data_IF_443896376371
#
_entry.id   IF_443896376371
#
_cell.length_a   1.000
_cell.length_b   1.000
_cell.length_c   1.000
_cell.angle_alpha   90.00
_cell.angle_beta   90.00
_cell.angle_gamma   90.00
#
_symmetry.space_group_name_H-M   'P 1'
#
loop_
_entity.id
_entity.type
_entity.pdbx_description
1 polymer ?
#
# COMPACT_ATOMS: atom_id res chain seq x y z
N UNK A 1 19.38 -10.30 4.41
CA UNK A 1 17.80 -10.15 4.45
C UNK A 1 17.92 -11.27 4.82
N UNK A 2 17.20 -11.46 6.34
CA UNK A 2 17.50 -13.64 6.80
C UNK A 2 16.32 -14.17 5.84
N UNK A 3 16.76 -15.55 5.54
CA UNK A 3 16.15 -16.45 5.03
C UNK A 3 14.56 -16.44 5.53
N UNK A 4 13.50 -16.14 5.63
CA UNK A 4 11.96 -15.89 6.00
C UNK A 4 11.26 -15.08 6.05
N UNK A 5 12.05 -13.96 6.19
CA UNK A 5 11.64 -12.27 6.67
C UNK A 5 10.61 -11.89 5.56
N UNK A 6 9.37 -11.71 5.59
CA UNK A 6 8.38 -11.19 4.90
C UNK A 6 8.25 -9.52 5.62
N UNK A 7 8.75 -8.54 5.03
CA UNK A 7 8.55 -7.57 5.09
C UNK A 7 9.99 -6.69 5.23
N UNK A 8 9.38 -5.61 6.38
CA UNK A 8 10.73 -4.66 7.40
C UNK A 8 10.05 -4.54 8.23
N UNK A 9 9.10 -5.08 9.27
CA UNK A 9 8.93 -4.79 10.53
C UNK A 9 10.00 -5.55 11.49
N UNK A 10 10.39 -6.98 11.25
CA UNK A 10 11.26 -7.13 12.17
C UNK A 10 12.58 -5.95 12.76
N UNK A 11 13.04 -5.27 11.08
CA UNK A 11 14.11 -4.31 11.37
C UNK A 11 13.76 -3.42 11.89
N UNK A 12 12.58 -2.84 11.68
CA UNK A 12 12.44 -1.34 12.26
C UNK A 12 12.55 -2.04 14.03
N UNK A 13 11.72 -2.86 14.19
CA UNK A 13 11.58 -3.11 15.64
C UNK A 13 13.45 -3.19 16.21
N UNK A 14 14.02 -3.94 15.57
CA UNK A 14 15.09 -3.95 16.03
C UNK A 14 15.91 -2.89 16.50
N UNK A 15 15.36 -1.68 15.21
CA UNK A 15 16.43 -0.67 15.55
C UNK A 15 15.52 0.26 17.39
N UNK A 16 14.50 0.08 17.38
CA UNK A 16 13.74 0.68 18.44
C UNK A 16 14.37 0.33 19.80
N UNK A 17 14.73 -0.94 19.62
CA UNK A 17 15.34 -1.67 20.73
C UNK A 17 16.31 -0.35 21.25
N UNK A 18 16.91 0.59 20.38
CA UNK A 18 18.09 1.08 20.59
C UNK A 18 18.11 2.61 20.32
N UNK A 19 16.83 2.90 19.62
CA UNK A 19 16.61 4.57 18.94
C UNK A 19 14.99 4.54 19.01
N UNK A 20 14.85 5.80 18.82
CA UNK A 20 13.21 6.16 18.63
C UNK A 20 13.17 6.29 17.33
N UNK A 21 12.63 6.09 16.32
CA UNK A 21 11.76 5.86 14.72
C UNK A 21 10.99 7.84 15.10
N UNK A 22 11.86 8.45 14.95
CA UNK A 22 10.99 9.68 14.51
C UNK A 22 10.15 9.62 13.20
N UNK A 23 10.40 9.08 12.18
CA UNK A 23 9.93 9.47 11.04
C UNK A 23 10.13 8.59 9.68
N UNK A 24 9.64 7.62 8.86
CA UNK A 24 9.75 6.44 8.42
C UNK A 24 9.32 7.34 6.68
N UNK A 25 10.17 7.40 5.51
CA UNK A 25 10.34 7.79 4.96
C UNK A 25 10.52 6.47 2.83
N UNK A 26 9.16 6.58 2.50
CA UNK A 26 9.38 5.20 1.60
C UNK A 26 8.45 5.31 0.17
N UNK A 27 7.86 4.69 -0.71
CA UNK A 27 7.38 4.79 -1.57
C UNK A 27 6.35 3.83 -2.07
N UNK A 28 6.21 2.90 -0.84
CA UNK A 28 5.33 1.66 -0.76
C UNK A 28 4.38 1.44 0.72
N UNK A 29 3.32 1.12 1.05
CA UNK A 29 2.98 0.94 2.14
C UNK A 29 3.57 0.21 3.07
N UNK A 30 4.40 -0.75 2.85
CA UNK A 30 5.19 -1.85 3.13
C UNK A 30 6.59 -0.99 4.11
N UNK A 31 7.14 -0.14 3.87
CA UNK A 31 8.19 0.89 4.11
C UNK A 31 7.76 1.62 5.63
N UNK A 32 6.25 1.60 5.80
CA UNK A 32 5.89 2.23 6.69
C UNK A 32 5.15 0.85 8.10
N UNK A 33 4.55 0.02 7.26
CA UNK A 33 4.33 -1.31 8.23
C UNK A 33 3.49 -2.36 7.38
N UNK A 34 3.69 -3.35 7.90
CA UNK A 34 2.66 -4.42 7.26
C UNK A 34 1.70 -4.54 7.51
N UNK A 35 0.40 -4.36 6.90
CA UNK A 35 -1.15 -4.13 6.58
C UNK A 35 -1.44 -5.79 7.55
N UNK A 36 -2.01 -6.13 8.39
CA UNK A 36 -2.42 -7.63 8.76
C UNK A 36 -3.09 -8.40 7.46
N UNK A 37 -4.33 -7.16 6.98
CA UNK A 37 -5.15 -7.57 5.33
C UNK A 37 -4.06 -6.94 4.41
N UNK A 38 -3.86 -7.69 3.82
CA UNK A 38 -2.94 -7.21 2.39
C UNK A 38 -3.68 -6.84 1.20
N UNK A 39 -5.43 -7.19 1.37
CA UNK A 39 -5.79 -6.87 0.32
C UNK A 39 -5.84 -5.33 0.51
N UNK A 40 -7.18 -4.60 -1.04
CA UNK A 40 -7.03 -3.10 -1.32
C UNK A 40 -7.85 -2.74 -0.04
N UNK A 41 -9.37 -3.43 0.80
CA UNK A 41 -9.83 -2.96 1.85
C UNK A 41 -9.06 -2.90 3.00
N UNK A 42 -7.85 -3.81 2.80
CA UNK A 42 -6.97 -3.91 4.33
C UNK A 42 -5.98 -3.12 4.34
N UNK A 43 -5.37 -2.47 2.60
CA UNK A 43 -4.57 -1.23 2.85
C UNK A 43 -5.38 0.12 3.15
N UNK A 44 -6.44 0.32 2.96
CA UNK A 44 -7.07 1.69 2.42
C UNK A 44 -7.45 1.71 3.96
N UNK A 45 -7.85 0.82 4.62
CA UNK A 45 -7.80 0.91 5.95
C UNK A 45 -7.10 1.02 7.04
N UNK A 46 -5.72 0.44 6.50
CA UNK A 46 -4.58 1.01 7.18
C UNK A 46 -4.19 2.34 7.40
N UNK A 47 -4.18 3.12 5.78
CA UNK A 47 -4.70 4.49 5.51
C UNK A 47 -5.49 4.91 6.04
N UNK A 48 -6.48 5.10 6.43
CA UNK A 48 -7.10 6.06 7.13
C UNK A 48 -7.28 5.40 8.87
N UNK A 49 -6.74 4.47 9.35
CA UNK A 49 -6.26 4.19 10.51
C UNK A 49 -5.10 5.34 10.92
N UNK A 50 -4.31 5.59 10.01
CA UNK A 50 -2.82 6.33 10.44
C UNK A 50 -3.16 7.25 10.13
N UNK A 51 -4.78 8.13 9.77
CA UNK A 51 -4.64 9.39 9.22
C UNK A 51 -3.67 10.81 9.49
N UNK A 52 -3.65 10.45 10.83
CA UNK A 52 -2.45 11.58 11.64
C UNK A 52 -1.38 11.78 11.41
N UNK A 53 -1.05 10.52 10.97
CA UNK A 53 0.59 9.87 10.83
C UNK A 53 1.21 10.22 9.85
N UNK A 54 0.13 10.75 8.09
CA UNK A 54 0.67 11.11 6.98
C UNK A 54 0.98 12.07 6.94
N UNK A 55 2.03 12.83 6.11
CA UNK A 55 2.90 14.15 6.26
C UNK A 55 3.57 14.62 7.30
N UNK A 56 3.40 13.66 8.54
CA UNK A 56 4.31 14.21 9.54
C UNK A 56 5.28 12.69 10.27
N UNK A 57 5.15 11.54 10.51
CA UNK A 57 5.59 10.63 10.94
C UNK A 57 5.92 9.49 9.44
N UNK A 58 4.91 9.66 8.70
CA UNK A 58 4.94 8.67 7.76
C UNK A 58 4.97 9.90 6.24
N UNK A 59 5.81 9.73 5.75
CA UNK A 59 6.10 10.52 4.48
C UNK A 59 6.03 9.52 3.11
N UNK A 60 4.79 9.68 2.62
CA UNK A 60 4.95 8.92 1.18
C UNK A 60 5.46 9.60 -0.45
N UNK A 61 6.64 8.52 -0.65
CA UNK A 61 6.83 9.50 -1.97
C UNK A 61 6.07 8.55 -3.19
N UNK A 62 6.01 9.25 -4.19
CA UNK A 62 5.13 8.62 -5.61
C UNK A 62 5.96 7.57 -5.99
N UNK A 63 5.47 6.74 -6.17
CA UNK A 63 5.72 5.52 -6.90
C UNK A 63 4.43 4.64 -8.20
N UNK A 64 4.72 5.24 -9.36
CA UNK A 64 3.49 4.99 -10.46
C UNK A 64 4.34 3.55 -10.76
N UNK A 65 5.10 2.98 -10.64
CA UNK A 65 5.76 1.74 -11.45
C UNK A 65 5.65 0.33 -10.99
N UNK A 66 5.92 0.58 -9.66
CA UNK A 66 5.87 -0.98 -9.04
C UNK A 66 5.88 -1.10 -7.82
N UNK A 67 5.34 -2.28 -7.45
CA UNK A 67 5.30 -2.76 -5.70
C UNK A 67 4.32 -3.43 -5.50
N UNK A 68 4.36 -3.80 -3.75
CA UNK A 68 3.25 -4.55 -3.60
C UNK A 68 1.58 -4.01 -3.62
N UNK A 69 1.54 -2.89 -4.21
CA UNK A 69 0.42 -2.51 -4.50
C UNK A 69 -0.45 -3.40 -6.13
N UNK A 70 0.53 -3.02 -6.14
CA UNK A 70 0.09 -4.06 -7.75
C UNK A 70 -0.19 -5.27 -7.84
N UNK A 71 0.88 -5.77 -6.84
CA UNK A 71 0.25 -7.15 -6.73
C UNK A 71 -0.72 -7.51 -5.54
N UNK A 72 -1.24 -6.65 -4.89
CA UNK A 72 -2.77 -6.81 -4.54
C UNK A 72 -3.75 -6.51 -5.49
N UNK A 73 -3.89 -5.89 -6.55
CA UNK A 73 -4.69 -5.30 -7.74
C UNK A 73 -4.84 -7.17 -8.35
N UNK A 74 -3.96 -8.52 -8.39
CA UNK A 74 -4.48 -9.37 -8.96
C UNK A 74 -4.20 -10.39 -7.80
N UNK A 75 -4.37 -10.45 -5.91
CA UNK A 75 -4.72 -11.41 -5.60
C UNK A 75 -3.00 -11.59 -4.99
N UNK A 76 -2.28 -11.17 -5.84
CA UNK A 76 -0.94 -12.08 -5.79
C UNK A 76 -0.31 -12.64 -6.36
N UNK A 77 -1.64 -13.11 -7.62
CA UNK A 77 -1.43 -14.03 -8.75
C UNK A 77 -0.87 -13.41 -9.79
N UNK A 78 0.96 -13.22 -9.90
CA UNK A 78 1.36 -12.47 -11.17
C UNK A 78 1.68 -13.84 -12.31
N UNK A 79 0.88 -14.73 -12.38
CA UNK A 79 0.53 -15.18 -13.27
C UNK A 79 -0.23 -15.22 -14.93
N UNK A 80 -1.22 -14.17 -14.25
CA UNK A 80 -2.34 -13.83 -14.87
C UNK A 80 -1.65 -13.17 -16.53
N UNK A 81 -2.68 -13.01 -17.05
CA UNK A 81 -2.45 -12.21 -18.67
C UNK A 81 -2.82 -10.88 -18.56
N UNK A 82 -1.90 -10.46 -19.86
CA UNK A 82 -1.82 -9.28 -19.09
C UNK A 82 -2.66 -8.71 -19.56
N UNK A 83 -4.26 -9.05 -20.46
CA UNK A 83 -5.36 -8.56 -20.48
C UNK A 83 -6.15 -8.78 -19.11
N UNK A 84 -6.02 -9.45 -18.66
CA UNK A 84 -6.87 -9.78 -17.06
C UNK A 84 -6.23 -8.95 -16.33
N UNK A 85 -4.54 -8.91 -16.49
CA UNK A 85 -4.15 -7.73 -15.33
C UNK A 85 -4.46 -6.04 -15.63
N UNK A 86 -4.57 -5.86 -17.22
CA UNK A 86 -4.91 -4.55 -17.19
C UNK A 86 -6.72 -4.23 -17.20
N UNK A 87 -7.15 -5.34 -17.49
CA UNK A 87 -8.48 -5.19 -16.28
C UNK A 87 -9.04 -5.21 -15.55
N UNK A 88 -7.85 -6.20 -14.43
CA UNK A 88 -8.10 -5.74 -13.02
C UNK A 88 -7.47 -4.19 -12.50
N UNK A 89 -6.38 -3.58 -13.36
CA UNK A 89 -5.76 -2.44 -12.74
C UNK A 89 -7.31 -1.69 -13.75
N UNK A 90 -7.65 -1.28 -14.52
CA UNK A 90 -8.91 -0.44 -14.74
C UNK A 90 -9.74 -0.64 -13.56
N UNK A 91 -10.32 -1.94 -13.28
CA UNK A 91 -11.65 -2.16 -12.20
C UNK A 91 -11.15 -1.37 -10.87
N UNK A 92 -10.21 -1.10 -10.45
CA UNK A 92 -9.30 -0.90 -9.49
C UNK A 92 -9.63 0.85 -9.32
N UNK A 93 -9.72 1.53 -10.58
CA UNK A 93 -9.88 2.84 -10.71
C UNK A 93 -11.27 3.42 -10.24
N UNK A 94 -11.15 4.72 -9.52
CA UNK A 94 -12.17 5.64 -8.85
C UNK A 94 -12.42 6.97 -9.56
N UNK A 95 -13.56 6.92 -9.84
CA UNK A 95 -13.68 8.21 -10.93
C UNK A 95 -14.61 9.16 -9.74
N UNK A 96 -14.02 10.49 -9.54
CA UNK A 96 -15.03 11.25 -9.21
C UNK A 96 -16.14 11.75 -10.27
N UNK A 97 -17.51 11.69 -9.53
CA UNK A 97 -18.96 11.56 -10.64
C UNK A 97 -19.31 13.17 -10.05
N UNK A 98 -19.08 14.46 -10.81
CA UNK A 98 -18.90 15.90 -10.41
C UNK A 98 -20.51 16.05 -10.22
N UNK A 99 -21.34 15.52 -10.98
CA UNK A 99 -23.11 15.53 -10.13
C UNK A 99 -23.55 15.38 -9.78
N UNK A 100 -23.08 13.72 -9.08
CA UNK A 100 -23.13 13.41 -8.00
C UNK A 100 -22.05 13.76 -6.45
N UNK A 101 -21.31 14.69 -6.79
CA UNK A 101 -20.45 14.82 -5.87
C UNK A 101 -20.23 13.59 -4.33
N UNK A 102 -19.45 12.69 -5.48
CA UNK A 102 -19.47 10.76 -5.46
C UNK A 102 -18.42 10.87 -5.85
N UNK A 103 -17.37 9.92 -5.24
CA UNK A 103 -16.28 8.75 -5.92
C UNK A 103 -16.89 7.62 -5.79
N UNK A 104 -17.06 7.45 -7.27
CA UNK A 104 -17.15 6.18 -7.81
C UNK A 104 -16.04 4.91 -8.70
N UNK A 105 -16.69 3.45 -8.35
CA UNK A 105 -15.80 2.68 -9.46
C UNK A 105 -15.52 3.04 -10.88
N UNK A 106 -14.54 2.77 -11.57
CA UNK A 106 -14.60 3.07 -12.99
C UNK A 106 -15.37 1.78 -13.46
N UNK A 107 -16.45 1.65 -13.94
CA UNK A 107 -16.83 0.91 -14.70
C UNK A 107 -16.48 0.57 -16.60
#
# INVERSE_FOLDING_TARGET
KAKGEKGKDARRKKIEETHKIVMLVGDNLHDFATPEDGSLKGRDKFVKDHANDWGDKYIMLPNPMYGSWEGTLYNNDFKKSDEEKDKLRKSALKVFNIEKNTVEEHK
#
